data_IF_648080868533
#
_entry.id   IF_648080868533
#
_cell.length_a   1.000
_cell.length_b   1.000
_cell.length_c   1.000
_cell.angle_alpha   90.00
_cell.angle_beta   90.00
_cell.angle_gamma   90.00
#
_symmetry.space_group_name_H-M   'P 1'
#
loop_
_entity.id
_entity.type
_entity.pdbx_description
1 polymer ?
#
# COMPACT_ATOMS: atom_id res chain seq x y z
N UNK A 1 13.98 18.61 2.62
CA UNK A 1 14.35 19.53 1.35
C UNK A 1 14.03 20.96 1.94
N UNK A 2 13.31 21.62 2.91
CA UNK A 2 13.06 22.89 2.29
C UNK A 2 11.57 22.98 0.92
N UNK A 3 11.39 22.26 0.47
CA UNK A 3 10.88 22.28 -0.94
C UNK A 3 9.32 21.96 -0.69
N UNK A 4 8.74 22.46 0.74
CA UNK A 4 7.36 22.34 1.40
C UNK A 4 6.61 21.15 1.18
N UNK A 5 7.21 19.97 0.72
CA UNK A 5 6.76 18.70 0.16
C UNK A 5 7.79 17.11 0.95
N UNK A 6 6.75 16.35 1.29
CA UNK A 6 7.27 14.82 1.38
C UNK A 6 7.03 14.48 1.02
N UNK A 7 8.74 13.58 0.89
CA UNK A 7 8.29 11.73 -0.24
C UNK A 7 8.45 10.92 1.18
N UNK A 8 7.92 9.95 0.43
CA UNK A 8 7.99 8.41 1.57
C UNK A 8 9.26 8.33 2.46
N UNK A 9 10.10 8.83 1.67
CA UNK A 9 11.14 8.53 2.34
C UNK A 9 11.85 9.47 3.66
N UNK A 10 11.49 10.47 3.24
CA UNK A 10 11.18 11.56 4.18
C UNK A 10 10.33 11.27 5.72
N UNK A 11 9.26 10.97 5.17
CA UNK A 11 8.17 10.73 5.96
C UNK A 11 8.88 9.32 6.60
N UNK A 12 9.02 8.04 6.26
CA UNK A 12 9.57 7.28 7.14
C UNK A 12 10.64 7.39 7.71
N UNK A 13 11.75 7.85 7.26
CA UNK A 13 12.35 8.66 8.22
C UNK A 13 12.48 9.74 9.08
N UNK A 14 11.21 10.65 8.88
CA UNK A 14 10.98 11.44 10.21
C UNK A 14 10.59 10.73 11.01
N UNK A 15 9.64 9.51 10.97
CA UNK A 15 8.96 8.57 12.00
C UNK A 15 10.21 7.95 12.32
N UNK A 16 11.35 7.39 12.14
CA UNK A 16 12.58 7.07 12.28
C UNK A 16 13.25 7.94 13.51
N UNK A 17 13.62 8.95 13.27
CA UNK A 17 14.06 9.95 13.60
C UNK A 17 13.59 11.09 14.56
N UNK A 18 12.45 11.27 14.69
CA UNK A 18 11.80 12.30 15.20
C UNK A 18 10.77 12.07 16.12
N UNK A 19 11.23 11.77 17.64
CA UNK A 19 10.34 11.07 18.38
C UNK A 19 8.89 11.71 18.18
N UNK A 20 8.94 13.03 18.79
CA UNK A 20 7.14 13.87 18.73
C UNK A 20 6.61 13.17 17.66
N UNK A 21 7.12 13.06 16.68
CA UNK A 21 6.48 12.76 15.00
C UNK A 21 5.79 11.46 15.02
N UNK A 22 6.68 10.34 16.05
CA UNK A 22 6.08 8.80 16.03
C UNK A 22 5.17 9.03 17.18
N UNK A 23 5.32 9.73 18.18
CA UNK A 23 4.48 9.86 19.10
C UNK A 23 3.10 10.17 19.36
N UNK A 24 3.08 10.79 18.25
CA UNK A 24 1.79 11.34 16.93
C UNK A 24 1.18 10.50 16.39
N UNK A 25 1.57 9.53 15.33
CA UNK A 25 1.31 8.66 14.67
C UNK A 25 0.52 7.57 15.80
N UNK A 26 1.89 7.00 16.55
CA UNK A 26 1.12 6.16 17.38
C UNK A 26 -0.17 6.52 18.24
N UNK A 27 -0.02 7.67 18.32
CA UNK A 27 -1.08 8.06 19.12
C UNK A 27 -2.93 7.72 18.18
N UNK A 28 -2.51 7.97 16.60
CA UNK A 28 -3.05 7.55 16.00
C UNK A 28 -3.80 6.18 16.07
N UNK A 29 -2.51 5.14 16.37
CA UNK A 29 -2.69 3.71 15.84
C UNK A 29 -2.11 3.39 14.52
N UNK A 30 -1.56 4.32 14.24
CA UNK A 30 -0.71 4.26 12.82
C UNK A 30 0.72 4.20 13.52
N UNK A 31 1.62 2.40 12.71
CA UNK A 31 2.86 2.17 12.97
C UNK A 31 3.83 2.65 11.65
N UNK A 32 4.77 1.98 11.30
CA UNK A 32 5.77 2.76 10.38
C UNK A 32 5.25 1.75 9.33
N UNK A 33 4.76 0.88 8.86
CA UNK A 33 4.47 0.02 7.81
C UNK A 33 3.07 0.81 7.43
N UNK A 34 2.19 1.43 7.94
CA UNK A 34 1.05 1.94 7.77
C UNK A 34 1.31 3.08 6.65
N UNK A 35 2.33 3.88 7.32
CA UNK A 35 2.54 5.18 6.64
C UNK A 35 2.85 5.36 5.13
N UNK A 36 3.39 4.04 4.57
CA UNK A 36 3.39 3.76 3.20
C UNK A 36 1.73 3.98 2.63
N UNK A 37 0.98 3.41 3.18
CA UNK A 37 -0.47 3.11 3.32
C UNK A 37 -1.38 4.52 2.95
N UNK A 38 -0.72 5.37 4.51
CA UNK A 38 -1.19 6.45 4.33
C UNK A 38 -0.69 7.34 3.19
N UNK A 39 0.84 7.49 3.56
CA UNK A 39 1.46 8.31 1.68
C UNK A 39 0.24 8.40 0.54
N UNK A 40 0.27 6.93 0.22
CA UNK A 40 -0.61 7.07 -0.91
C UNK A 40 -2.08 6.93 -0.93
N UNK A 41 -2.46 7.27 -0.05
CA UNK A 41 -4.32 7.68 0.58
C UNK A 41 -3.97 8.94 0.34
N UNK A 42 -3.07 9.67 1.14
CA UNK A 42 -3.64 11.00 1.06
C UNK A 42 -3.38 11.59 -0.14
N UNK A 43 -2.40 11.10 -1.22
CA UNK A 43 -1.71 10.97 -2.54
C UNK A 43 -3.16 11.30 -3.52
N UNK A 44 -3.75 10.21 -3.29
CA UNK A 44 -4.89 9.54 -3.93
C UNK A 44 -6.21 10.24 -3.54
N UNK A 45 -6.47 10.84 -2.14
CA UNK A 45 -7.78 11.85 -1.80
C UNK A 45 -7.26 13.43 -2.53
N UNK A 46 -6.12 14.01 -2.60
CA UNK A 46 -6.02 15.13 -3.15
C UNK A 46 -5.38 15.47 -4.46
N UNK A 47 -5.52 14.05 -4.87
CA UNK A 47 -4.96 13.96 -6.83
C UNK A 47 -3.80 14.07 -6.82
N UNK A 48 -3.14 12.73 -7.44
CA UNK A 48 -2.26 12.13 -7.98
C UNK A 48 -0.98 13.20 -8.03
N UNK A 49 -0.31 13.99 -7.08
CA UNK A 49 0.94 14.60 -6.82
C UNK A 49 1.87 13.97 -6.00
N UNK A 50 2.82 14.24 -7.41
CA UNK A 50 4.29 13.09 -7.03
C UNK A 50 5.15 13.32 -5.76
N UNK A 51 4.28 14.52 -5.03
CA UNK A 51 4.82 15.16 -3.49
C UNK A 51 3.60 15.63 -2.45
N UNK A 52 3.76 15.04 -1.32
CA UNK A 52 3.08 15.11 -0.31
C UNK A 52 3.11 16.78 0.43
N UNK A 53 2.66 17.45 0.39
CA UNK A 53 2.64 18.80 0.80
C UNK A 53 2.65 18.21 2.61
N UNK A 54 3.23 19.36 3.38
CA UNK A 54 3.48 19.10 4.79
C UNK A 54 2.13 19.59 5.64
N UNK A 55 1.33 20.37 4.79
CA UNK A 55 0.22 21.44 4.95
C UNK A 55 -0.68 19.82 4.98
N UNK A 56 -0.73 19.30 3.84
CA UNK A 56 -1.74 18.33 3.68
C UNK A 56 -1.80 17.07 4.22
N UNK A 57 -0.22 16.55 4.81
CA UNK A 57 -0.14 15.89 6.14
C UNK A 57 -0.86 16.34 7.48
N UNK A 58 -0.67 17.24 8.02
CA UNK A 58 -1.02 17.77 9.42
C UNK A 58 -2.67 18.00 9.26
N UNK A 59 -3.04 18.55 7.75
CA UNK A 59 -4.46 18.60 7.87
C UNK A 59 -4.58 17.75 8.10
N UNK A 60 -4.36 16.15 7.82
CA UNK A 60 -5.33 14.57 7.45
C UNK A 60 -4.85 14.22 9.05
N UNK A 61 -3.73 14.37 9.27
CA UNK A 61 -3.47 14.00 10.98
C UNK A 61 -4.40 14.62 11.69
N UNK A 62 -4.55 16.30 12.16
CA UNK A 62 -5.52 17.06 13.08
C UNK A 62 -7.22 16.82 12.44
N UNK A 63 -7.32 16.55 11.05
CA UNK A 63 -8.48 15.83 11.06
C UNK A 63 -9.03 14.45 11.61
N UNK A 64 -7.88 13.67 11.69
CA UNK A 64 -7.93 12.23 12.25
C UNK A 64 -7.69 12.33 13.52
N UNK A 65 -7.23 12.98 13.97
CA UNK A 65 -7.31 13.32 15.77
C UNK A 65 -8.94 13.65 16.23
N UNK A 66 -9.46 14.66 15.19
CA UNK A 66 -10.90 15.17 15.53
C UNK A 66 -11.99 14.07 15.04
N UNK A 67 -11.50 13.63 14.22
CA UNK A 67 -13.30 12.12 13.91
C UNK A 67 -12.90 10.82 14.18
N UNK A 68 -13.56 10.01 14.89
CA UNK A 68 -12.31 9.26 14.89
C UNK A 68 -13.33 7.99 14.26
N UNK A 69 -14.56 8.18 13.94
CA UNK A 69 -15.21 7.21 12.90
C UNK A 69 -14.78 7.29 11.25
N UNK A 70 -14.18 8.24 10.92
CA UNK A 70 -13.79 8.85 9.65
C UNK A 70 -12.59 7.93 9.66
N UNK A 71 -11.34 8.33 10.64
CA UNK A 71 -10.21 7.27 10.67
C UNK A 71 -10.77 5.58 10.59
N UNK A 72 -11.89 5.75 11.62
CA UNK A 72 -11.88 4.06 11.30
C UNK A 72 -12.64 3.92 10.11
N UNK A 73 -13.31 4.32 9.37
CA UNK A 73 -13.70 3.81 7.96
C UNK A 73 -12.58 4.11 7.35
N UNK A 74 -11.06 5.20 7.42
CA UNK A 74 -10.35 5.05 6.65
C UNK A 74 -9.34 3.66 7.24
N UNK A 75 -9.03 3.16 8.09
CA UNK A 75 -8.24 2.43 8.29
C UNK A 75 -9.25 1.12 7.70
N UNK A 76 -10.39 1.13 7.73
CA UNK A 76 -11.55 -0.27 7.02
C UNK A 76 -10.72 -0.16 5.12
N UNK A 77 -10.62 0.89 5.07
CA UNK A 77 -9.90 1.73 3.21
C UNK A 77 -8.72 0.35 3.28
N UNK A 78 -7.99 1.14 3.92
CA UNK A 78 -6.74 0.88 3.73
C UNK A 78 -6.64 -1.24 3.71
N UNK A 79 -7.48 -1.71 4.97
CA UNK A 79 -7.66 -2.89 5.04
C UNK A 79 -8.21 -3.65 4.06
N UNK A 80 -9.16 -2.90 3.50
CA UNK A 80 -9.64 -3.56 2.22
C UNK A 80 -8.61 -3.83 0.84
N UNK A 81 -7.89 -2.57 0.82
CA UNK A 81 -7.21 -2.18 -0.25
C UNK A 81 -5.80 -2.84 -0.23
N UNK A 82 -4.96 -3.41 1.12
CA UNK A 82 -4.37 -4.54 1.34
C UNK A 82 -5.06 -5.64 1.23
N UNK A 83 -6.40 -6.45 1.05
CA UNK A 83 -6.59 -7.29 1.15
C UNK A 83 -7.02 -7.74 -0.39
N UNK A 84 -7.21 -6.80 -1.28
CA UNK A 84 -7.16 -6.83 -2.81
C UNK A 84 -6.20 -6.85 -3.32
N UNK A 85 -5.40 -5.49 -2.74
CA UNK A 85 -3.53 -6.33 -3.36
C UNK A 85 -3.16 -7.92 -3.23
N UNK A 86 -3.38 -8.35 -1.77
CA UNK A 86 -3.13 -9.67 -1.74
C UNK A 86 -3.87 -10.68 -2.71
N UNK A 87 -4.89 -10.02 -3.18
CA UNK A 87 -5.79 -11.28 -3.60
C UNK A 87 -5.58 -11.42 -5.10
N UNK A 88 -5.62 -9.95 -5.78
CA UNK A 88 -4.70 -10.19 -6.80
C UNK A 88 -3.51 -10.61 -7.28
N UNK A 89 -2.48 -10.45 -5.97
CA UNK A 89 -1.29 -10.73 -6.95
C UNK A 89 -1.71 -12.42 -6.27
N UNK A 90 -1.96 -13.25 -5.38
CA UNK A 90 -2.67 -14.32 -5.50
C UNK A 90 -2.84 -14.57 -6.69
N UNK A 91 -4.13 -14.21 -7.01
CA UNK A 91 -4.61 -14.70 -8.16
C UNK A 91 -3.85 -14.72 -9.59
N UNK A 92 -3.14 -14.26 -10.15
CA UNK A 92 -1.90 -13.94 -10.60
C UNK A 92 -0.79 -15.20 -10.45
N UNK A 93 -0.60 -15.36 -9.46
CA UNK A 93 0.05 -16.50 -9.39
C UNK A 93 -0.48 -18.02 -9.76
N UNK A 94 -1.48 -17.92 -9.48
CA UNK A 94 -2.34 -19.08 -9.53
C UNK A 94 -2.36 -19.57 -11.34
N UNK A 95 -2.83 -18.05 -11.87
CA UNK A 95 -3.17 -17.65 -13.61
C UNK A 95 -1.77 -18.62 -14.03
N UNK A 96 -0.78 -18.15 -13.12
CA UNK A 96 0.88 -18.48 -14.16
C UNK A 96 1.40 -20.05 -13.70
N UNK A 97 0.80 -20.59 -12.69
CA UNK A 97 0.77 -21.72 -12.54
C UNK A 97 -0.14 -22.80 -12.95
N UNK A 98 -1.66 -22.14 -13.14
CA UNK A 98 -2.84 -22.80 -14.79
C UNK A 98 -1.58 -23.00 -15.63
N UNK A 99 -1.27 -21.95 -16.32
CA UNK A 99 -0.53 -22.04 -17.81
C UNK A 99 0.43 -23.07 -18.11
N UNK A 100 1.18 -22.61 -17.07
CA UNK A 100 2.83 -24.28 -16.75
C UNK A 100 1.88 -25.28 -16.98
N UNK A 101 1.15 -25.84 -15.97
CA UNK A 101 0.18 -27.14 -15.95
C UNK A 101 -0.39 -27.16 -17.00
N UNK A 102 -0.98 -26.42 -17.63
CA UNK A 102 -1.72 -26.75 -19.45
C UNK A 102 -0.13 -26.63 -20.21
N UNK A 103 0.98 -26.12 -20.44
CA UNK A 103 1.93 -25.99 -21.55
C UNK A 103 2.65 -27.98 -20.86
N UNK A 104 2.75 -28.10 -19.80
CA UNK A 104 3.56 -29.39 -19.65
C UNK A 104 2.82 -30.63 -20.46
N UNK A 105 1.05 -30.39 -20.23
CA UNK A 105 0.27 -31.36 -20.60
C UNK A 105 0.13 -31.38 -21.74
N UNK A 106 0.85 -30.28 -22.54
CA UNK A 106 0.47 -30.18 -24.14
C UNK A 106 1.42 -30.94 -24.91
N UNK A 107 3.02 -30.35 -23.78
CA UNK A 107 4.44 -30.82 -24.05
C UNK A 107 4.12 -32.97 -24.43
N UNK A 108 3.85 -33.14 -23.06
CA UNK A 108 3.56 -34.76 -22.45
C UNK A 108 2.84 -35.64 -23.59
N UNK A 109 1.61 -34.80 -24.36
CA UNK A 109 0.75 -35.42 -25.13
C UNK A 109 1.54 -35.03 -26.99
N UNK A 110 2.33 -34.15 -26.96
CA UNK A 110 3.16 -34.24 -28.44
C UNK A 110 4.53 -35.61 -28.65
N UNK A 111 5.01 -35.57 -27.25
CA UNK A 111 6.05 -36.71 -27.02
C UNK A 111 5.29 -37.85 -27.46
N UNK A 112 4.15 -38.32 -26.82
CA UNK A 112 3.49 -39.72 -26.82
C UNK A 112 3.05 -39.54 -28.51
N UNK A 113 2.62 -38.71 -29.54
CA UNK A 113 2.16 -38.69 -30.89
C UNK A 113 3.28 -38.90 -31.19
N UNK A 114 4.56 -38.90 -31.24
CA UNK A 114 5.64 -38.80 -31.93
C UNK A 114 6.19 -40.32 -32.17
N UNK A 115 5.85 -41.16 -31.52
CA UNK A 115 6.92 -42.15 -30.72
C UNK A 115 6.35 -43.67 -31.37
N UNK A 116 5.42 -43.39 -32.10
CA UNK A 116 5.00 -44.46 -33.09
C UNK A 116 4.84 -44.29 -34.55
#
# INVERSE_FOLDING_TARGET
DDSGCLSLAELLEGFDTVKDMSDKFRSLDIERDDLQGVYHFIDTVNGKTDSLSLDQLISVIQKAERQDVRVQLMLMQLQMNEINWRLTTQLEGISDNVKLLVQDSARDRAARSSGN
#
